data_IF_785790871223
#
_entry.id   IF_785790871223
#
_cell.length_a   1.000
_cell.length_b   1.000
_cell.length_c   1.000
_cell.angle_alpha   90.00
_cell.angle_beta   90.00
_cell.angle_gamma   90.00
#
_symmetry.space_group_name_H-M   'P 1'
#
loop_
_entity.id
_entity.type
_entity.pdbx_description
1 polymer ?
#
# COMPACT_ATOMS: atom_id res chain seq x y z
N UNK A 1 21.45 -48.51 5.69
CA UNK A 1 20.73 -47.51 4.66
C UNK A 1 19.52 -47.65 5.04
N UNK A 2 18.99 -46.26 5.71
CA UNK A 2 17.87 -46.29 6.52
C UNK A 2 16.84 -45.42 5.27
N UNK A 3 16.04 -46.20 4.82
CA UNK A 3 14.73 -45.16 4.04
C UNK A 3 13.80 -44.49 5.23
N UNK A 4 14.02 -43.02 5.50
CA UNK A 4 12.92 -42.48 6.00
C UNK A 4 12.01 -41.84 4.85
N UNK A 5 11.02 -42.44 4.02
CA UNK A 5 10.05 -41.70 3.52
C UNK A 5 8.90 -42.60 3.41
N UNK A 6 7.93 -42.50 5.00
CA UNK A 6 6.53 -42.72 4.25
C UNK A 6 5.74 -41.32 4.55
N UNK A 7 5.06 -40.84 3.57
CA UNK A 7 4.23 -39.86 3.86
C UNK A 7 3.35 -40.00 4.87
N UNK A 8 3.51 -39.13 5.29
CA UNK A 8 2.27 -38.67 6.41
C UNK A 8 1.76 -37.78 5.91
N UNK A 9 0.56 -37.71 5.35
CA UNK A 9 -0.54 -36.64 4.84
C UNK A 9 -1.25 -36.42 5.95
N UNK A 10 -1.19 -36.72 7.33
CA UNK A 10 -2.29 -37.18 8.04
C UNK A 10 -2.10 -36.08 9.28
N UNK A 11 -0.76 -36.09 9.66
CA UNK A 11 -0.11 -35.60 11.00
C UNK A 11 0.27 -34.19 11.02
N UNK A 12 -0.69 -33.57 11.05
CA UNK A 12 -0.38 -31.93 11.24
C UNK A 12 0.11 -31.79 12.46
N UNK A 13 1.51 -31.01 12.38
CA UNK A 13 2.22 -30.51 13.78
C UNK A 13 1.90 -30.61 14.65
N UNK A 14 2.07 -30.43 15.64
CA UNK A 14 1.29 -30.71 17.11
C UNK A 14 2.51 -30.00 18.82
N UNK A 15 3.75 -29.76 17.65
CA UNK A 15 4.55 -28.84 18.34
C UNK A 15 4.95 -27.52 18.06
N UNK A 16 6.00 -26.98 18.39
CA UNK A 16 6.44 -25.31 18.11
C UNK A 16 7.45 -25.65 17.04
N UNK A 17 8.51 -26.53 17.39
CA UNK A 17 9.25 -27.07 16.35
C UNK A 17 9.07 -27.81 15.17
N UNK A 18 7.39 -28.51 15.26
CA UNK A 18 7.18 -29.20 13.90
C UNK A 18 6.51 -28.16 13.22
N UNK A 19 5.30 -27.00 13.96
CA UNK A 19 5.23 -26.04 13.48
C UNK A 19 6.14 -25.43 12.40
N UNK A 20 7.51 -25.20 13.00
CA UNK A 20 8.57 -23.91 12.50
C UNK A 20 8.93 -25.04 11.40
N UNK A 21 9.22 -26.03 11.43
CA UNK A 21 10.10 -27.17 10.55
C UNK A 21 8.81 -27.25 8.99
N UNK A 22 7.29 -27.36 9.49
CA UNK A 22 6.53 -27.41 8.16
C UNK A 22 6.24 -26.14 7.82
N UNK A 23 6.54 -24.89 8.08
CA UNK A 23 6.48 -23.48 7.54
C UNK A 23 7.39 -23.10 6.81
N UNK A 24 8.74 -23.56 7.09
CA UNK A 24 10.17 -23.44 6.82
C UNK A 24 10.20 -24.27 5.48
N UNK A 25 9.47 -25.56 5.41
CA UNK A 25 9.23 -26.69 4.38
C UNK A 25 8.67 -26.08 2.97
N UNK A 26 7.80 -25.50 3.66
CA UNK A 26 6.26 -25.01 2.75
C UNK A 26 7.34 -23.72 2.21
N UNK A 27 7.80 -22.60 3.09
CA UNK A 27 7.98 -21.28 2.61
C UNK A 27 9.18 -21.83 1.30
N UNK A 28 10.22 -22.80 2.04
CA UNK A 28 10.91 -23.15 0.59
C UNK A 28 10.62 -23.85 -0.91
N UNK A 29 9.08 -24.56 -0.39
CA UNK A 29 8.86 -25.19 -1.46
C UNK A 29 8.63 -24.00 -2.51
N UNK A 30 7.52 -23.11 -2.26
CA UNK A 30 7.22 -21.49 -3.15
C UNK A 30 8.39 -21.33 -3.30
N UNK A 31 9.52 -20.86 -2.45
CA UNK A 31 10.50 -19.69 -3.30
C UNK A 31 11.60 -20.52 -4.45
N UNK A 32 11.57 -22.42 -4.17
CA UNK A 32 12.07 -22.81 -5.22
C UNK A 32 11.70 -22.79 -6.51
N UNK A 33 10.30 -22.35 -6.67
CA UNK A 33 9.46 -22.14 -7.75
C UNK A 33 10.19 -21.21 -8.47
N UNK A 34 10.60 -19.86 -8.13
CA UNK A 34 11.09 -19.16 -8.45
C UNK A 34 12.62 -18.65 -8.85
N UNK A 35 13.25 -20.13 -8.55
CA UNK A 35 14.39 -20.01 -9.36
C UNK A 35 14.83 -20.03 -10.56
N UNK A 36 15.73 -19.05 -10.81
CA UNK A 36 15.96 -18.42 -12.24
C UNK A 36 16.63 -17.48 -12.58
N UNK A 37 16.30 -16.44 -11.75
CA UNK A 37 16.34 -15.36 -11.40
C UNK A 37 15.25 -14.04 -10.95
N UNK A 38 14.24 -14.62 -10.76
CA UNK A 38 13.43 -13.68 -10.43
C UNK A 38 13.63 -13.57 -9.17
N UNK A 39 14.27 -13.84 -7.90
CA UNK A 39 14.42 -14.06 -6.56
C UNK A 39 14.72 -12.27 -6.85
N UNK A 40 15.66 -11.63 -7.53
CA UNK A 40 15.73 -9.90 -7.28
C UNK A 40 14.39 -9.39 -7.33
N UNK A 41 13.55 -9.61 -7.83
CA UNK A 41 12.35 -8.79 -8.18
C UNK A 41 10.99 -9.23 -6.99
N UNK A 42 11.50 -9.61 -5.79
CA UNK A 42 10.68 -9.87 -4.84
C UNK A 42 11.01 -9.28 -3.75
N UNK A 43 10.16 -8.10 -3.69
CA UNK A 43 10.06 -6.72 -2.55
C UNK A 43 9.44 -7.45 -0.75
N UNK A 44 8.78 -8.60 -0.87
CA UNK A 44 8.51 -9.24 -0.01
C UNK A 44 7.79 -10.48 0.22
N UNK A 45 7.89 -10.98 1.77
CA UNK A 45 7.06 -11.90 1.48
C UNK A 45 6.24 -12.11 2.27
N UNK A 46 4.46 -12.74 2.31
CA UNK A 46 3.79 -12.47 3.31
C UNK A 46 3.49 -13.89 3.70
N UNK A 47 3.27 -14.32 5.38
CA UNK A 47 2.93 -15.43 5.55
C UNK A 47 1.82 -15.21 6.63
N UNK A 48 0.67 -15.69 5.95
CA UNK A 48 -0.94 -15.76 6.60
C UNK A 48 -0.67 -17.04 7.51
N UNK A 49 -0.95 -16.66 8.72
CA UNK A 49 -1.28 -18.07 9.82
C UNK A 49 -2.56 -18.15 10.00
N UNK A 50 -3.17 -19.06 9.49
CA UNK A 50 -4.82 -19.11 9.54
C UNK A 50 -5.40 -20.29 10.88
N UNK A 51 -4.37 -20.53 11.87
CA UNK A 51 -4.96 -21.50 12.83
C UNK A 51 -5.57 -21.10 14.36
N UNK A 52 -6.36 -21.80 14.62
CA UNK A 52 -7.06 -21.26 15.44
C UNK A 52 -6.56 -20.61 16.96
N UNK A 53 -7.18 -20.36 17.45
CA UNK A 53 -7.40 -19.43 18.87
C UNK A 53 -6.40 -20.33 19.78
N UNK A 54 -6.72 -21.60 19.99
CA UNK A 54 -6.15 -22.41 20.89
C UNK A 54 -4.56 -23.04 20.46
N UNK A 55 -4.84 -22.56 18.91
CA UNK A 55 -3.07 -22.96 18.50
C UNK A 55 -2.16 -21.81 18.13
N UNK A 56 -3.02 -20.50 18.45
CA UNK A 56 -2.19 -19.36 17.78
C UNK A 56 -0.73 -19.38 18.77
N UNK A 57 -0.83 -19.18 19.80
CA UNK A 57 0.85 -19.14 21.05
C UNK A 57 1.68 -20.16 20.33
N UNK A 58 1.40 -21.58 20.21
CA UNK A 58 2.22 -22.26 19.44
C UNK A 58 3.11 -21.62 18.05
N UNK A 59 1.78 -20.97 16.96
CA UNK A 59 2.19 -20.30 15.98
C UNK A 59 3.26 -19.12 16.20
N UNK A 60 2.91 -18.24 17.19
CA UNK A 60 3.49 -17.18 17.70
C UNK A 60 4.80 -17.87 17.99
N UNK A 61 5.16 -18.68 18.81
CA UNK A 61 6.31 -19.52 19.44
C UNK A 61 7.32 -19.39 18.05
N UNK A 62 6.66 -20.49 16.58
CA UNK A 62 6.66 -20.55 16.06
C UNK A 62 7.90 -19.88 14.88
N UNK A 63 7.20 -18.98 14.85
CA UNK A 63 7.53 -17.74 13.81
C UNK A 63 8.08 -16.67 14.54
N UNK A 64 8.65 -16.93 15.70
CA UNK A 64 8.86 -15.80 16.43
C UNK A 64 8.39 -14.36 16.66
N UNK A 65 7.40 -14.31 16.81
CA UNK A 65 6.60 -13.02 16.81
C UNK A 65 7.38 -11.69 17.48
N UNK A 66 8.04 -12.39 18.63
CA UNK A 66 8.59 -11.41 19.78
C UNK A 66 9.94 -10.57 19.16
N UNK A 67 10.33 -11.92 18.17
CA UNK A 67 12.10 -11.19 17.81
C UNK A 67 11.59 -11.83 15.79
N UNK A 68 11.48 -11.00 15.29
CA UNK A 68 10.61 -11.41 14.12
C UNK A 68 12.16 -11.53 13.05
N UNK A 69 12.73 -11.11 13.15
CA UNK A 69 14.43 -11.19 12.51
C UNK A 69 14.87 -12.70 12.82
N UNK A 70 14.67 -13.48 13.61
CA UNK A 70 15.04 -14.32 14.20
C UNK A 70 14.36 -15.58 12.47
N UNK A 71 13.35 -15.55 12.58
CA UNK A 71 12.65 -16.20 11.31
C UNK A 71 12.94 -15.17 10.03
N UNK A 72 12.64 -14.77 9.62
CA UNK A 72 13.47 -13.84 8.76
C UNK A 72 14.95 -14.46 8.19
N UNK A 73 15.80 -14.93 9.20
CA UNK A 73 17.00 -14.76 8.86
C UNK A 73 16.96 -16.13 8.44
N UNK A 74 15.96 -17.24 9.16
CA UNK A 74 15.81 -18.93 8.52
C UNK A 74 15.26 -18.86 6.92
N UNK A 75 14.74 -18.01 6.81
CA UNK A 75 13.81 -17.71 5.30
C UNK A 75 15.07 -17.22 4.27
N UNK A 76 16.08 -16.21 5.39
CA UNK A 76 17.16 -15.93 4.04
C UNK A 76 18.09 -16.83 3.74
N UNK A 77 18.31 -17.85 4.72
CA UNK A 77 19.32 -18.90 4.66
C UNK A 77 18.90 -19.87 3.39
N UNK A 78 17.65 -20.04 3.74
CA UNK A 78 16.89 -21.15 2.63
C UNK A 78 17.05 -20.36 1.21
N UNK A 79 16.95 -19.07 0.93
CA UNK A 79 16.91 -18.21 -0.16
C UNK A 79 18.31 -18.19 -0.89
N UNK A 80 18.99 -18.10 0.04
CA UNK A 80 20.76 -18.07 -0.09
C UNK A 80 21.25 -19.66 -0.65
N UNK A 81 20.54 -20.74 -0.13
CA UNK A 81 20.95 -22.00 -0.37
C UNK A 81 20.59 -22.96 -2.03
N UNK A 82 19.48 -21.83 -2.19
CA UNK A 82 18.88 -21.98 -3.55
C UNK A 82 19.16 -20.65 -4.49
N UNK A 83 20.18 -20.07 -3.89
CA UNK A 83 20.65 -18.74 -4.87
C UNK A 83 19.72 -17.94 -5.60
N UNK A 84 18.37 -17.58 -4.55
CA UNK A 84 17.59 -16.36 -5.31
C UNK A 84 17.61 -15.05 -5.16
N UNK A 85 19.02 -14.57 -4.33
CA UNK A 85 19.66 -13.73 -4.80
C UNK A 85 18.32 -12.61 -4.31
N UNK A 86 17.83 -12.43 -3.47
CA UNK A 86 16.46 -12.21 -2.79
C UNK A 86 17.35 -10.26 -2.17
N UNK A 87 16.54 -9.13 -2.49
CA UNK A 87 17.33 -7.92 -2.63
C UNK A 87 17.38 -7.62 -0.55
N UNK A 88 18.32 -6.68 -0.14
CA UNK A 88 18.59 -6.43 0.92
C UNK A 88 17.17 -5.55 2.09
N UNK A 89 16.88 -4.98 0.65
CA UNK A 89 15.75 -4.24 1.72
C UNK A 89 14.32 -5.13 1.58
N UNK A 90 14.23 -6.79 1.29
CA UNK A 90 12.69 -7.51 1.28
C UNK A 90 12.59 -7.84 2.90
N UNK A 91 11.14 -7.72 2.79
CA UNK A 91 10.21 -7.43 4.54
C UNK A 91 9.49 -9.30 4.67
N UNK A 92 9.72 -9.04 5.49
CA UNK A 92 8.44 -10.73 5.63
C UNK A 92 7.27 -9.83 6.72
N UNK A 93 6.11 -9.87 6.46
CA UNK A 93 4.92 -9.97 6.85
C UNK A 93 4.21 -11.26 7.84
N UNK A 94 4.27 -11.03 8.75
CA UNK A 94 3.10 -12.89 9.51
C UNK A 94 2.28 -11.89 9.80
N UNK A 95 1.04 -12.55 9.60
CA UNK A 95 -0.05 -12.25 9.73
C UNK A 95 -0.97 -13.17 10.29
N UNK A 96 -1.85 -12.92 11.35
CA UNK A 96 -2.75 -13.88 12.29
C UNK A 96 -3.87 -13.80 11.08
N UNK A 97 -4.60 -14.32 10.67
CA UNK A 97 -5.92 -13.77 10.13
C UNK A 97 -6.62 -15.14 9.12
N UNK A 98 -7.87 -15.36 9.18
CA UNK A 98 -8.29 -15.97 8.66
C UNK A 98 -8.79 -15.66 7.37
N UNK A 99 -8.63 -14.59 7.00
CA UNK A 99 -8.92 -13.90 5.53
C UNK A 99 -7.72 -13.75 4.80
N UNK A 100 -7.55 -14.73 3.76
CA UNK A 100 -6.62 -14.95 2.77
C UNK A 100 -6.55 -14.45 1.97
N UNK A 101 -5.74 -13.58 1.18
CA UNK A 101 -5.99 -13.58 -0.15
C UNK A 101 -6.05 -14.52 -1.25
N UNK A 102 -6.78 -14.52 -1.85
CA UNK A 102 -6.83 -15.88 -3.37
C UNK A 102 -5.67 -16.35 -4.03
N UNK A 103 -5.18 -15.28 -3.82
CA UNK A 103 -3.51 -15.14 -4.62
C UNK A 103 -2.51 -16.11 -3.96
N UNK A 104 -2.95 -16.00 -2.66
CA UNK A 104 -1.90 -16.60 -2.10
C UNK A 104 -1.82 -18.15 -1.90
N UNK A 105 -0.98 -19.05 -1.71
CA UNK A 105 -0.63 -20.36 -1.95
C UNK A 105 -1.37 -20.82 -0.69
N UNK A 106 -2.23 -22.18 -0.44
CA UNK A 106 -2.06 -22.94 1.00
C UNK A 106 -1.74 -23.78 1.17
N UNK A 107 -0.71 -23.81 2.19
CA UNK A 107 -0.08 -25.13 2.63
C UNK A 107 -1.05 -26.60 2.91
N UNK A 108 -0.75 -27.16 2.85
CA UNK A 108 -1.16 -28.42 2.68
C UNK A 108 -1.37 -29.00 4.24
N UNK A 109 -0.17 -29.01 5.21
CA UNK A 109 -0.13 -29.77 6.10
C UNK A 109 0.51 -29.01 7.55
N UNK A 110 0.14 -27.63 7.30
CA UNK A 110 0.41 -26.72 8.06
C UNK A 110 -1.06 -25.38 7.88
N UNK A 111 -1.42 -24.61 8.94
CA UNK A 111 -2.31 -23.78 8.68
C UNK A 111 -1.73 -22.33 8.81
N UNK A 112 -1.06 -22.82 7.71
CA UNK A 112 -0.51 -21.54 6.66
C UNK A 112 -0.46 -21.11 5.08
N UNK A 113 -0.79 -19.65 4.60
CA UNK A 113 -0.76 -19.27 3.42
C UNK A 113 0.25 -18.49 3.01
N UNK A 114 0.93 -18.70 2.20
CA UNK A 114 2.17 -17.79 2.04
C UNK A 114 2.02 -16.97 0.18
N UNK A 115 2.31 -15.57 0.30
CA UNK A 115 2.29 -15.36 -0.51
C UNK A 115 3.56 -14.69 -1.19
N UNK A 116 4.17 -14.65 -2.14
CA UNK A 116 5.79 -13.72 -3.19
C UNK A 116 5.23 -12.24 -3.47
N UNK A 117 5.42 -11.41 -2.60
CA UNK A 117 5.45 -10.46 -3.54
C UNK A 117 6.25 -9.44 -4.64
N UNK A 118 6.18 -9.58 -5.77
CA UNK A 118 7.06 -8.83 -6.71
C UNK A 118 5.87 -7.80 -7.13
N UNK A 119 7.10 -7.25 -8.01
CA UNK A 119 6.38 -5.74 -8.84
C UNK A 119 4.92 -6.48 -9.96
N UNK A 120 5.27 -7.50 -10.16
CA UNK A 120 3.67 -7.65 -10.69
C UNK A 120 3.11 -8.69 -10.27
N UNK A 121 3.25 -9.26 -9.12
CA UNK A 121 2.41 -10.26 -7.91
C UNK A 121 2.41 -9.59 -6.63
N UNK A 122 1.58 -8.55 -6.47
CA UNK A 122 1.63 -8.05 -5.02
C UNK A 122 -0.10 -7.91 -4.69
N UNK A 123 -0.17 -8.41 -3.23
CA UNK A 123 -1.64 -8.32 -2.57
C UNK A 123 -2.23 -7.17 -2.97
N UNK A 124 -3.04 -6.48 -3.58
CA UNK A 124 -3.44 -5.20 -3.95
C UNK A 124 -4.12 -4.76 -2.13
N UNK A 125 -3.31 -3.92 -1.77
CA UNK A 125 -4.07 -3.06 -0.35
C UNK A 125 -5.33 -2.42 -1.05
N UNK A 126 -6.77 -2.58 -0.10
CA UNK A 126 -7.46 -1.48 0.04
C UNK A 126 -7.40 -1.02 1.04
N UNK A 127 -7.67 0.10 0.88
CA UNK A 127 -7.75 1.58 1.37
C UNK A 127 -9.36 2.33 0.67
N UNK A 128 -10.01 2.58 1.59
CA UNK A 128 -10.69 3.78 1.60
C UNK A 128 -10.38 4.98 2.13
N UNK A 129 -10.02 6.47 1.29
CA UNK A 129 -10.07 7.08 2.23
C UNK A 129 -10.78 8.66 1.73
N UNK A 130 -11.04 9.66 2.23
CA UNK A 130 -11.75 10.78 2.02
C UNK A 130 -11.22 12.19 1.89
N UNK A 131 -11.44 12.95 0.83
CA UNK A 131 -11.48 14.48 0.90
C UNK A 131 -12.47 15.10 1.22
N UNK A 132 -11.76 15.94 1.75
CA UNK A 132 -13.10 16.89 2.66
C UNK A 132 -12.34 17.81 2.14
N UNK A 133 -13.61 18.90 1.96
CA UNK A 133 -13.23 20.69 1.83
C UNK A 133 -13.71 21.31 2.95
N UNK A 134 -12.14 21.73 3.36
CA UNK A 134 -12.04 22.32 4.39
C UNK A 134 -12.39 24.49 3.85
N UNK A 135 -11.42 25.17 3.09
CA UNK A 135 -11.73 26.18 2.23
C UNK A 135 -12.23 26.18 0.57
N UNK A 136 -12.37 27.09 0.40
CA UNK A 136 -12.97 26.92 -1.34
C UNK A 136 -14.27 26.54 -1.81
N UNK A 137 -14.83 26.35 -2.99
CA UNK A 137 -16.38 25.99 -3.38
C UNK A 137 -15.70 24.30 -4.21
N UNK A 138 -16.19 23.20 -3.76
CA UNK A 138 -15.75 22.26 -4.98
C UNK A 138 -17.57 21.80 -5.30
N UNK A 139 -17.28 21.04 -6.14
CA UNK A 139 -19.00 19.74 -6.71
C UNK A 139 -19.44 19.26 -5.58
N UNK A 140 -19.16 18.85 -4.13
CA UNK A 140 -19.03 18.37 -3.18
C UNK A 140 -18.46 18.57 -2.01
N UNK A 141 -18.43 18.66 -0.87
CA UNK A 141 -18.04 18.59 0.26
C UNK A 141 -16.93 17.72 0.82
N UNK A 142 -17.33 16.84 0.24
CA UNK A 142 -16.77 15.56 0.57
C UNK A 142 -16.48 14.35 -0.76
N UNK A 143 -15.65 13.50 -1.20
CA UNK A 143 -15.02 12.76 -1.94
C UNK A 143 -14.96 11.71 -1.07
N UNK A 144 -15.11 10.24 -1.65
CA UNK A 144 -14.89 8.58 -1.22
C UNK A 144 -13.59 8.82 -1.95
N UNK A 145 -12.29 8.52 -1.63
CA UNK A 145 -11.63 7.31 -2.51
C UNK A 145 -11.32 6.16 -2.30
N UNK A 146 -10.87 5.33 -3.53
CA UNK A 146 -10.28 4.20 -2.72
C UNK A 146 -8.86 3.99 -3.64
N UNK A 147 -8.31 2.76 -3.05
CA UNK A 147 -7.31 2.80 -3.75
C UNK A 147 -7.31 1.44 -4.93
N UNK A 148 -8.55 1.40 -5.38
CA UNK A 148 -8.81 0.94 -6.82
C UNK A 148 -9.51 2.43 -7.78
N UNK A 149 -9.80 3.23 -7.24
CA UNK A 149 -10.25 4.84 -8.14
C UNK A 149 -9.34 5.12 -8.85
N UNK A 150 -8.03 4.48 -9.27
CA UNK A 150 -6.78 5.20 -10.18
C UNK A 150 -6.50 6.49 -10.05
N UNK A 151 -6.33 7.06 -11.30
CA UNK A 151 -5.78 8.59 -11.09
C UNK A 151 -6.69 9.67 -10.53
N UNK A 152 -6.92 10.05 -9.79
CA UNK A 152 -8.19 11.53 -9.32
C UNK A 152 -7.47 12.76 -9.23
N UNK A 153 -7.57 13.18 -10.88
CA UNK A 153 -7.42 14.63 -10.90
C UNK A 153 -8.55 15.72 -10.17
N UNK A 154 -7.35 16.81 -9.88
CA UNK A 154 -8.15 18.09 -8.79
C UNK A 154 -8.12 19.31 -10.08
N UNK A 155 -8.38 20.45 -10.19
CA UNK A 155 -8.62 21.17 -10.61
C UNK A 155 -9.91 22.11 -10.87
N UNK A 156 -9.78 23.21 -11.84
CA UNK A 156 -10.81 24.26 -11.87
C UNK A 156 -11.23 23.79 -12.94
N UNK A 157 -13.04 23.62 -12.62
CA UNK A 157 -13.98 23.43 -13.47
C UNK A 157 -13.88 21.97 -14.02
N UNK A 158 -15.16 21.31 -14.25
CA UNK A 158 -15.38 19.41 -13.96
C UNK A 158 -14.25 19.22 -15.79
N UNK A 159 -14.47 19.92 -16.46
CA UNK A 159 -13.64 19.61 -18.39
C UNK A 159 -13.46 20.85 -18.33
N UNK A 160 -11.53 20.90 -17.64
CA UNK A 160 -10.75 21.52 -18.48
C UNK A 160 -10.40 21.57 -19.75
N UNK A 161 -10.14 22.40 -20.65
CA UNK A 161 -9.15 22.33 -21.98
C UNK A 161 -7.43 22.55 -21.30
N UNK A 162 -6.74 21.71 -21.74
CA UNK A 162 -5.44 21.63 -21.24
C UNK A 162 -4.79 22.12 -22.70
N UNK A 163 -3.41 22.61 -22.50
CA UNK A 163 -2.65 23.30 -23.07
C UNK A 163 -2.49 22.81 -24.61
N UNK A 164 -2.42 21.57 -24.72
CA UNK A 164 -2.29 20.31 -25.93
C UNK A 164 -4.03 20.85 -26.74
N UNK A 165 -4.86 20.96 -26.18
CA UNK A 165 -6.16 21.40 -26.46
C UNK A 165 -6.96 20.15 -26.67
N UNK A 166 -6.67 19.07 -25.57
CA UNK A 166 -7.36 18.33 -25.26
C UNK A 166 -8.45 18.72 -24.05
N UNK A 167 -9.47 17.54 -23.39
CA UNK A 167 -10.21 17.77 -22.75
C UNK A 167 -9.31 16.96 -21.10
N UNK A 168 -9.22 17.39 -20.19
CA UNK A 168 -9.41 16.86 -18.84
C UNK A 168 -10.83 16.99 -18.36
N UNK A 169 -10.68 15.63 -17.51
CA UNK A 169 -11.71 15.33 -16.43
C UNK A 169 -11.36 15.77 -15.15
N UNK A 170 -11.65 17.09 -14.22
CA UNK A 170 -11.42 16.84 -13.05
C UNK A 170 -12.60 16.48 -12.04
N UNK A 171 -11.88 15.18 -11.28
CA UNK A 171 -12.94 14.24 -10.39
C UNK A 171 -13.20 15.40 -9.15
N UNK A 172 -12.39 16.31 -8.35
CA UNK A 172 -12.61 17.23 -7.77
C UNK A 172 -12.26 18.43 -8.49
N UNK A 173 -13.81 19.33 -8.64
CA UNK A 173 -13.92 20.46 -9.73
C UNK A 173 -14.12 21.20 -8.85
N UNK A 174 -13.56 22.51 -8.91
CA UNK A 174 -13.49 23.63 -8.24
C UNK A 174 -14.33 24.55 -9.65
N UNK A 175 -15.53 24.73 -9.21
CA UNK A 175 -16.05 25.88 -10.44
C UNK A 175 -15.35 26.74 -10.71
N UNK A 176 -14.92 27.45 -11.82
CA UNK A 176 -14.67 29.44 -11.92
C UNK A 176 -15.68 30.20 -11.52
N UNK A 177 -17.18 29.56 -11.70
CA UNK A 177 -18.44 30.90 -11.50
C UNK A 177 -18.70 30.84 -9.87
N UNK A 178 -17.79 29.99 -9.15
CA UNK A 178 -18.38 30.01 -7.80
C UNK A 178 -18.05 31.68 -7.49
N UNK A 179 -18.67 32.10 -6.43
CA UNK A 179 -18.46 32.86 -5.40
C UNK A 179 -17.16 33.00 -4.64
N UNK A 180 -16.59 32.03 -4.43
CA UNK A 180 -15.51 32.05 -3.70
C UNK A 180 -14.59 32.15 -3.93
N UNK A 181 -13.63 33.17 -3.43
CA UNK A 181 -12.31 33.83 -4.08
C UNK A 181 -10.75 32.93 -4.00
N UNK A 182 -10.86 31.71 -3.22
CA UNK A 182 -9.91 30.91 -3.44
C UNK A 182 -9.91 29.86 -4.63
N UNK A 183 -11.20 29.70 -5.31
CA UNK A 183 -11.53 28.71 -6.61
C UNK A 183 -10.41 29.58 -7.98
N UNK A 184 -10.82 31.11 -7.48
CA UNK A 184 -9.77 31.75 -8.44
C UNK A 184 -8.44 30.96 -8.68
N UNK A 185 -8.18 30.92 -7.65
CA UNK A 185 -6.37 30.45 -7.29
C UNK A 185 -6.22 29.10 -7.68
N UNK A 186 -7.52 28.15 -8.06
CA UNK A 186 -7.04 26.72 -8.93
C UNK A 186 -6.72 26.49 -10.25
N UNK A 187 -5.77 26.29 -10.25
CA UNK A 187 -5.22 26.17 -11.78
C UNK A 187 -6.39 24.92 -12.67
N UNK A 188 -6.49 24.44 -13.69
CA UNK A 188 -7.40 24.13 -14.64
C UNK A 188 -6.91 22.55 -14.41
N UNK A 189 -5.19 22.46 -14.35
CA UNK A 189 -4.73 21.26 -13.92
C UNK A 189 -3.92 21.38 -13.16
N UNK A 190 -4.68 21.23 -11.74
CA UNK A 190 -3.31 21.93 -10.44
C UNK A 190 -2.51 20.64 -9.94
N UNK A 191 -3.64 19.43 -9.58
CA UNK A 191 -2.85 18.30 -8.63
C UNK A 191 -3.70 16.99 -8.76
N UNK A 192 -3.10 15.73 -9.05
CA UNK A 192 -4.21 14.66 -8.51
C UNK A 192 -3.35 13.51 -7.61
N UNK A 193 -4.61 12.80 -7.15
CA UNK A 193 -4.50 11.71 -6.40
C UNK A 193 -4.35 10.21 -6.89
N UNK A 194 -2.84 9.85 -6.13
CA UNK A 194 -3.27 8.09 -6.71
C UNK A 194 -2.66 7.28 -5.80
N UNK A 195 -3.48 6.22 -5.48
CA UNK A 195 -2.57 5.21 -4.29
C UNK A 195 -1.17 4.46 -5.13
N UNK A 196 -0.57 4.56 -4.07
CA UNK A 196 0.59 3.88 -4.23
C UNK A 196 0.67 2.48 -3.94
N UNK A 197 0.87 1.34 -4.67
CA UNK A 197 1.11 -0.31 -3.74
C UNK A 197 2.27 -0.55 -2.93
N UNK A 198 3.48 0.48 -3.73
CA UNK A 198 4.44 -0.07 -2.48
C UNK A 198 4.51 0.40 -1.71
N UNK A 199 3.80 1.58 -1.23
CA UNK A 199 4.19 2.71 0.19
C UNK A 199 2.60 2.55 0.47
N UNK A 200 1.62 1.77 0.23
CA UNK A 200 0.14 1.85 0.59
C UNK A 200 -0.18 3.12 1.25
N UNK A 201 0.04 4.04 0.31
CA UNK A 201 -0.74 5.50 0.89
C UNK A 201 -1.23 5.88 -0.28
N UNK A 202 -1.91 7.03 -0.05
CA UNK A 202 -2.20 7.84 -0.66
C UNK A 202 -1.84 8.97 -1.49
N UNK A 203 -1.08 9.09 -2.61
CA UNK A 203 -0.16 10.14 -2.73
C UNK A 203 -0.69 11.24 -3.24
N UNK A 204 -0.30 12.41 -3.06
CA UNK A 204 -0.69 13.79 -3.77
C UNK A 204 0.19 14.12 -4.97
N UNK A 205 0.09 14.44 -5.70
CA UNK A 205 0.86 15.11 -7.15
C UNK A 205 1.05 16.42 -7.18
N UNK A 206 2.11 17.06 -8.03
CA UNK A 206 1.54 18.65 -8.58
C UNK A 206 1.61 18.37 -9.89
N UNK A 207 0.23 18.92 -10.65
CA UNK A 207 0.70 19.03 -12.21
C UNK A 207 0.78 20.14 -12.44
N UNK A 208 0.97 20.44 -14.06
CA UNK A 208 1.44 21.40 -14.41
C UNK A 208 0.79 23.29 -14.07
N UNK A 209 -0.07 23.07 -13.62
CA UNK A 209 -0.93 23.92 -12.58
C UNK A 209 -0.01 24.13 -11.47
N UNK A 210 -0.11 23.06 -10.43
CA UNK A 210 0.51 22.84 -8.79
C UNK A 210 1.74 23.25 -8.77
N UNK A 211 2.54 23.35 -9.95
CA UNK A 211 4.02 23.49 -9.75
C UNK A 211 4.68 25.01 -9.94
N UNK A 212 5.65 25.38 -8.99
CA UNK A 212 6.20 27.17 -9.27
C UNK A 212 6.26 27.52 -11.22
N UNK A 213 6.23 28.71 -11.57
CA UNK A 213 5.96 29.80 -10.63
C UNK A 213 4.45 30.41 -10.76
N UNK A 214 3.56 29.64 -11.02
CA UNK A 214 2.08 28.90 -10.71
C UNK A 214 1.93 28.70 -9.59
N UNK A 215 1.00 28.76 -8.42
CA UNK A 215 0.04 28.97 -7.43
C UNK A 215 0.72 27.01 -7.32
N UNK A 216 1.32 27.41 -5.97
CA UNK A 216 1.84 25.90 -5.16
C UNK A 216 1.12 25.31 -4.38
N UNK A 217 1.01 24.16 -4.68
CA UNK A 217 0.85 23.18 -3.48
C UNK A 217 1.69 23.05 -2.55
N UNK A 218 0.65 23.09 -1.07
CA UNK A 218 1.58 22.78 -0.02
C UNK A 218 0.83 21.85 1.18
N UNK A 219 1.06 21.10 1.66
CA UNK A 219 1.10 20.26 2.88
C UNK A 219 1.05 20.11 3.88
N UNK A 220 0.02 20.71 4.58
CA UNK A 220 0.41 21.01 6.51
C UNK A 220 0.79 19.56 7.06
N UNK A 221 1.48 18.76 7.77
CA UNK A 221 1.52 17.75 7.99
C UNK A 221 0.82 17.84 9.64
N UNK A 222 -0.34 17.25 9.99
CA UNK A 222 -0.78 17.24 10.90
C UNK A 222 -0.20 17.19 12.48
N UNK A 223 0.62 15.94 12.48
CA UNK A 223 0.91 15.41 13.14
C UNK A 223 2.30 16.08 13.57
N UNK A 224 3.02 16.71 13.01
CA UNK A 224 4.63 17.76 12.98
C UNK A 224 4.13 19.43 12.95
N UNK A 225 2.93 19.77 12.57
CA UNK A 225 2.66 21.17 11.56
C UNK A 225 4.15 21.55 10.83
N UNK A 226 4.48 20.52 10.49
CA UNK A 226 5.36 21.10 9.13
C UNK A 226 4.89 21.73 8.24
N UNK A 227 5.55 22.07 6.82
CA UNK A 227 4.91 22.39 6.33
C UNK A 227 5.96 21.83 4.63
N UNK A 228 5.68 20.90 4.21
CA UNK A 228 5.64 20.24 2.76
C UNK A 228 5.55 21.34 1.79
N UNK A 229 6.43 21.05 0.72
CA UNK A 229 5.67 22.30 -0.74
C UNK A 229 6.53 20.81 -2.01
N UNK A 230 5.62 20.70 -2.70
CA UNK A 230 5.56 20.04 -4.01
C UNK A 230 6.08 21.12 -5.20
N UNK A 231 7.29 20.70 -5.48
CA UNK A 231 8.05 21.61 -6.44
C UNK A 231 8.33 20.60 -7.79
N UNK A 232 8.05 19.66 -8.16
CA UNK A 232 7.97 18.76 -8.82
C UNK A 232 6.56 18.06 -9.33
N UNK A 233 6.25 17.81 -10.60
CA UNK A 233 4.96 16.60 -11.18
C UNK A 233 5.74 15.55 -11.26
N UNK A 234 6.43 14.79 -11.14
CA UNK A 234 7.07 13.44 -10.73
C UNK A 234 7.39 13.00 -9.02
N UNK A 235 7.59 13.87 -8.02
CA UNK A 235 7.58 13.55 -7.02
C UNK A 235 7.03 13.50 -6.12
N UNK A 236 5.93 12.59 -6.08
CA UNK A 236 4.78 12.44 -5.02
C UNK A 236 4.71 12.69 -3.80
N UNK A 237 3.64 13.20 -2.48
CA UNK A 237 4.24 12.98 -0.88
C UNK A 237 2.59 12.43 -0.74
N UNK A 238 3.15 11.42 0.29
CA UNK A 238 2.08 10.47 0.88
C UNK A 238 1.47 11.35 2.03
N UNK A 239 -0.14 10.70 2.14
CA UNK A 239 -1.08 11.41 2.63
C UNK A 239 -1.16 10.92 4.36
N UNK A 240 -0.95 11.61 5.21
CA UNK A 240 -1.63 10.57 6.78
C UNK A 240 -2.98 11.71 7.18
N UNK A 241 -3.57 10.53 8.01
CA UNK A 241 -5.09 10.90 8.73
C UNK A 241 -4.81 12.59 8.96
N UNK A 242 -5.51 13.29 8.84
CA UNK A 242 -5.44 14.18 9.44
C UNK A 242 -5.15 15.78 8.42
N UNK A 243 -4.30 15.38 7.02
CA UNK A 243 -3.08 16.16 6.60
C UNK A 243 -4.03 17.50 5.78
N UNK A 244 -3.86 18.38 6.04
CA UNK A 244 -4.21 19.97 4.81
C UNK A 244 -3.76 19.91 4.09
N UNK A 245 -4.04 19.78 2.94
CA UNK A 245 -3.78 19.85 1.65
C UNK A 245 -4.39 21.76 0.70
N UNK A 246 -3.08 22.57 0.72
CA UNK A 246 -3.98 24.02 0.06
C UNK A 246 -3.21 23.94 -1.09
N UNK A 247 -4.17 23.89 -2.32
CA UNK A 247 -3.96 24.18 -3.35
C UNK A 247 -4.04 25.68 -3.73
N UNK A 248 -3.24 26.12 -4.45
CA UNK A 248 -2.98 27.12 -5.12
C UNK A 248 -2.57 28.37 -3.90
N UNK A 249 -3.34 29.26 -3.42
CA UNK A 249 -3.02 30.68 -2.64
C UNK A 249 -4.03 30.44 -1.06
N UNK A 250 -5.24 29.70 -1.28
CA UNK A 250 -6.45 29.79 -0.10
C UNK A 250 -6.93 28.36 -0.18
N UNK A 251 -7.41 27.78 -0.88
CA UNK A 251 -8.06 26.56 -1.29
C UNK A 251 -7.60 25.71 -0.42
N UNK A 252 -8.72 24.59 0.56
CA UNK A 252 -7.99 23.81 1.32
C UNK A 252 -8.61 22.40 1.31
N UNK A 253 -7.59 21.39 1.66
CA UNK A 253 -8.70 20.27 1.48
C UNK A 253 -7.83 19.54 2.60
N UNK A 254 -8.73 18.48 3.64
CA UNK A 254 -8.17 17.67 4.57
C UNK A 254 -8.21 16.31 3.77
N UNK A 255 -6.93 15.41 4.38
CA UNK A 255 -7.30 14.24 3.99
C UNK A 255 -7.34 13.41 4.97
N UNK A 256 -8.39 12.48 5.35
CA UNK A 256 -9.01 11.68 6.05
C UNK A 256 -9.23 10.12 5.87
N UNK A 257 -8.87 8.93 6.42
CA UNK A 257 -9.43 7.87 6.46
C UNK A 257 -10.70 7.45 7.14
N UNK A 258 -11.53 8.36 7.47
CA UNK A 258 -12.82 8.69 8.23
C UNK A 258 -13.67 9.89 7.39
N UNK A 259 -14.86 9.32 7.18
CA UNK A 259 -16.13 9.99 6.65
C UNK A 259 -15.69 11.38 7.43
N UNK A 260 -16.53 12.38 6.87
CA UNK A 260 -17.29 13.33 7.84
C UNK A 260 -18.18 12.64 8.59
N UNK A 261 -17.97 13.08 9.78
CA UNK A 261 -19.23 12.89 11.20
C UNK A 261 -20.21 13.42 10.86
N UNK A 262 -21.30 13.43 10.93
CA UNK A 262 -22.82 13.64 10.44
C UNK A 262 -23.19 14.82 11.83
#
# INVERSE_FOLDING_TARGET
MFNFFKSNADERPTDVKGVRYALLQFIKQELQKAEGGEGSNIKGLSLFLTCDAKDQTMYEAAVYTDEPNVFKEEIQKIADDYALALPDSWNLDVLFSQDVPAEAIKAGNVNAAFFIKTNKHFIKQKATAYIIILNGEADKEQYEITSESGKINIGRDKKAQADDGFFRTNHIAFPSDSANAANKYVSRSHAHLEWNNDSAHFMIFADEGGVPPRNKIKIKVEATEDMAKLHSTEIGHPLNEGDQIIIGESAVLQFSYQPLSS
#
